data_IF_026432024096
#
_entry.id   IF_026432024096
#
_cell.length_a   1.000
_cell.length_b   1.000
_cell.length_c   1.000
_cell.angle_alpha   90.00
_cell.angle_beta   90.00
_cell.angle_gamma   90.00
#
_symmetry.space_group_name_H-M   'P 1'
#
loop_
_entity.id
_entity.type
_entity.pdbx_description
1 polymer ?
#
# COMPACT_ATOMS: atom_id res chain seq x y z
N UNK A 1 -4.06 -24.53 7.32
CA UNK A 1 -4.86 -24.89 6.36
C UNK A 1 -4.03 -24.29 4.59
N UNK A 2 -3.35 -25.47 4.55
CA UNK A 2 -2.43 -25.07 3.06
C UNK A 2 -3.67 -25.61 1.80
N UNK A 3 -4.45 -24.72 1.82
CA UNK A 3 -5.42 -24.28 0.83
C UNK A 3 -4.50 -24.35 -0.85
N UNK A 4 -4.66 -25.04 -1.97
CA UNK A 4 -4.19 -24.96 -3.06
C UNK A 4 -4.79 -23.59 -3.65
N UNK A 5 -3.61 -22.25 -3.19
CA UNK A 5 -3.57 -21.15 -3.65
C UNK A 5 -3.60 -21.34 -5.02
N UNK A 6 -4.40 -20.69 -6.22
CA UNK A 6 -4.50 -20.52 -7.47
C UNK A 6 -3.35 -19.44 -7.66
N UNK A 7 -2.27 -20.03 -8.26
CA UNK A 7 -1.41 -18.59 -8.82
C UNK A 7 -1.61 -17.26 -9.49
N UNK A 8 -2.50 -17.95 -10.65
CA UNK A 8 -3.23 -16.97 -11.28
C UNK A 8 -3.87 -15.57 -10.22
N UNK A 9 -4.82 -16.28 -9.27
CA UNK A 9 -5.78 -15.29 -8.48
C UNK A 9 -4.84 -14.55 -7.75
N UNK A 10 -3.63 -15.08 -7.27
CA UNK A 10 -2.60 -14.63 -6.46
C UNK A 10 -1.74 -13.55 -7.03
N UNK A 11 -1.73 -13.77 -8.68
CA UNK A 11 -0.76 -12.60 -9.25
C UNK A 11 -2.20 -11.48 -9.68
N UNK A 12 -3.01 -11.93 -10.11
CA UNK A 12 -3.70 -10.57 -10.39
C UNK A 12 -4.17 -9.85 -8.92
N UNK A 13 -4.38 -10.44 -7.82
CA UNK A 13 -4.57 -9.50 -6.55
C UNK A 13 -3.47 -9.33 -6.18
N UNK A 14 -2.13 -9.41 -6.36
CA UNK A 14 -0.66 -8.78 -6.52
C UNK A 14 -0.55 -7.88 -7.30
N UNK A 15 -0.89 -7.83 -8.49
CA UNK A 15 -1.13 -6.92 -9.69
C UNK A 15 -2.21 -5.69 -9.44
N UNK A 16 -3.01 -5.67 -8.85
CA UNK A 16 -4.28 -5.01 -8.27
C UNK A 16 -3.15 -4.09 -7.24
N UNK A 17 -2.83 -4.81 -6.19
CA UNK A 17 -2.24 -4.16 -5.07
C UNK A 17 -0.62 -3.45 -5.39
N UNK A 18 -0.30 -3.22 -5.85
CA UNK A 18 0.80 -3.27 -6.87
C UNK A 18 0.45 -1.65 -6.95
N UNK A 19 -0.49 -1.82 -7.76
CA UNK A 19 -1.10 -0.61 -9.19
C UNK A 19 -1.88 0.35 -8.16
N UNK A 20 -2.61 -0.02 -7.03
CA UNK A 20 -3.12 0.58 -5.94
C UNK A 20 -2.17 1.40 -5.13
N UNK A 21 -0.95 1.25 -4.76
CA UNK A 21 -0.23 1.90 -4.05
C UNK A 21 0.57 2.45 -4.98
N UNK A 22 1.19 2.13 -6.20
CA UNK A 22 1.98 3.34 -7.00
C UNK A 22 0.70 4.38 -7.34
N UNK A 23 -0.40 3.99 -7.65
CA UNK A 23 -1.38 5.48 -7.74
C UNK A 23 -1.29 5.97 -6.44
N UNK A 24 -1.24 5.57 -5.37
CA UNK A 24 -1.70 6.33 -3.83
C UNK A 24 0.14 6.99 -3.86
N UNK A 25 1.03 6.61 -4.25
CA UNK A 25 2.22 7.06 -3.76
C UNK A 25 2.29 8.40 -4.79
N UNK A 26 1.81 8.75 -6.34
CA UNK A 26 1.91 9.17 -6.86
C UNK A 26 0.84 10.59 -6.82
N UNK A 27 -0.10 10.07 -6.47
CA UNK A 27 -1.19 11.58 -5.67
C UNK A 27 -0.52 11.42 -4.25
N UNK A 28 -0.02 10.74 -3.73
CA UNK A 28 1.18 11.80 -1.94
C UNK A 28 2.22 13.13 -2.61
N UNK A 29 2.67 11.89 -4.05
CA UNK A 29 3.81 13.01 -4.59
C UNK A 29 3.45 14.04 -5.39
N UNK A 30 2.29 14.39 -5.27
CA UNK A 30 1.34 15.61 -6.04
C UNK A 30 0.97 16.07 -4.95
N UNK A 31 0.48 16.15 -3.78
CA UNK A 31 0.36 16.51 -2.80
C UNK A 31 1.50 17.26 -1.84
N UNK A 32 2.44 16.55 -2.06
CA UNK A 32 3.79 17.08 -1.31
C UNK A 32 3.91 18.21 -1.64
N UNK A 33 4.26 18.35 -3.01
CA UNK A 33 4.59 19.42 -3.84
C UNK A 33 3.98 20.72 -3.35
N UNK A 34 2.02 20.37 -3.54
CA UNK A 34 1.16 21.22 -3.36
C UNK A 34 0.63 21.90 -1.80
N UNK A 35 1.32 21.34 -0.81
CA UNK A 35 1.77 21.77 0.61
C UNK A 35 2.88 22.01 1.14
N UNK A 36 4.11 21.75 0.26
CA UNK A 36 5.09 22.59 0.74
C UNK A 36 5.56 21.44 1.92
N UNK A 37 5.64 20.36 2.02
CA UNK A 37 5.67 19.40 3.06
C UNK A 37 7.22 18.88 3.05
N UNK A 38 8.29 19.13 4.38
CA UNK A 38 9.34 19.37 4.43
C UNK A 38 9.52 17.22 4.12
N UNK A 39 10.61 17.02 3.09
CA UNK A 39 11.15 15.67 3.07
C UNK A 39 10.79 14.60 4.22
N UNK A 40 11.16 15.10 5.55
CA UNK A 40 11.33 14.31 6.36
C UNK A 40 9.76 13.82 7.31
N UNK A 41 9.12 15.07 7.18
CA UNK A 41 7.41 15.05 7.54
C UNK A 41 7.05 13.94 6.55
N UNK A 42 7.04 14.37 5.04
CA UNK A 42 6.87 13.20 4.36
C UNK A 42 7.30 12.21 4.26
N UNK A 43 8.41 11.59 4.40
CA UNK A 43 8.77 10.16 4.99
C UNK A 43 8.17 9.54 6.10
N UNK A 44 8.10 10.44 7.05
CA UNK A 44 7.40 9.97 8.27
C UNK A 44 5.86 9.52 7.91
N UNK A 45 5.13 10.24 7.19
CA UNK A 45 3.23 10.07 7.25
C UNK A 45 3.43 8.71 5.99
N UNK A 46 4.25 8.60 5.24
CA UNK A 46 4.97 7.39 4.12
C UNK A 46 4.84 6.22 4.94
N UNK A 47 5.44 6.04 6.14
CA UNK A 47 6.15 5.28 6.60
C UNK A 47 4.73 4.82 7.95
N UNK A 48 4.22 5.75 8.42
CA UNK A 48 2.95 5.58 9.17
C UNK A 48 2.38 5.61 8.40
N UNK A 49 1.87 5.36 6.93
CA UNK A 49 0.38 5.32 5.96
C UNK A 49 1.08 3.57 5.82
N UNK A 50 1.98 2.96 5.12
CA UNK A 50 2.40 1.53 4.71
C UNK A 50 2.21 0.92 6.65
N UNK A 51 2.67 1.26 7.56
CA UNK A 51 2.10 0.75 8.48
C UNK A 51 1.03 0.52 9.00
N UNK A 52 0.00 1.40 9.08
CA UNK A 52 -1.31 1.41 8.74
C UNK A 52 -1.98 0.22 7.86
N UNK A 53 -1.54 0.69 6.77
CA UNK A 53 -1.88 -0.40 5.70
C UNK A 53 -1.45 -2.02 6.09
N UNK A 54 -0.65 -2.34 6.33
CA UNK A 54 0.08 -3.49 6.96
C UNK A 54 -0.67 -3.88 8.22
N UNK A 55 -0.80 -3.16 9.22
CA UNK A 55 -1.46 -3.60 10.24
C UNK A 55 -3.32 -3.51 9.96
N UNK A 56 -3.80 -3.20 8.73
CA UNK A 56 -5.12 -3.49 8.24
C UNK A 56 -5.22 -4.82 7.36
N UNK A 57 -4.06 -5.15 6.83
CA UNK A 57 -3.95 -6.38 6.37
C UNK A 57 -3.61 -7.54 6.91
N UNK A 58 -3.80 -7.27 8.41
CA UNK A 58 -2.72 -8.43 8.95
C UNK A 58 -4.12 -9.09 10.09
N UNK A 59 -4.65 -7.46 10.31
CA UNK A 59 -5.66 -7.37 11.51
C UNK A 59 -6.97 -8.05 10.46
N UNK A 60 -7.14 -7.98 9.43
CA UNK A 60 -8.48 -8.48 8.85
C UNK A 60 -8.66 -9.82 7.67
N UNK A 61 -7.47 -9.95 8.61
CA UNK A 61 -6.70 -11.56 6.98
C UNK A 61 -7.13 -11.03 5.79
N UNK A 62 -6.53 -10.02 5.40
CA UNK A 62 -6.21 -9.61 3.71
C UNK A 62 -6.44 -10.63 2.74
N UNK A 63 -6.81 -10.30 1.86
CA UNK A 63 -6.87 -11.30 1.08
C UNK A 63 -5.39 -11.98 0.24
N UNK A 64 -4.73 -12.91 0.63
CA UNK A 64 -4.09 -13.86 0.28
C UNK A 64 -4.90 -14.98 -0.75
#
# INVERSE_FOLDING_TARGET
MFESVDPVRLLRNLGIYVVAVLVAIVGAIGLIDVIDVPAVIAGLLLALGLGVVLAVHEYLDGPF
#
